data_IF_415662343209
#
_entry.id   IF_415662343209
#
_cell.length_a   1.000
_cell.length_b   1.000
_cell.length_c   1.000
_cell.angle_alpha   90.00
_cell.angle_beta   90.00
_cell.angle_gamma   90.00
#
_symmetry.space_group_name_H-M   'P 1'
#
loop_
_entity.id
_entity.type
_entity.pdbx_description
1 polymer ?
#
# COMPACT_ATOMS: atom_id res chain seq x y z
N UNK A 1 4.11 -23.27 -2.34
CA UNK A 1 3.34 -21.81 -2.89
C UNK A 1 4.05 -20.92 -4.11
N UNK A 2 3.31 -19.97 -4.47
CA UNK A 2 4.16 -18.99 -4.88
C UNK A 2 2.90 -17.37 -5.09
N UNK A 3 3.70 -16.18 -5.03
CA UNK A 3 2.41 -15.32 -4.97
C UNK A 3 2.17 -15.58 -6.79
N UNK A 4 0.79 -15.16 -6.39
CA UNK A 4 -0.29 -15.12 -7.28
C UNK A 4 0.10 -13.68 -8.29
N UNK A 5 -0.58 -13.57 -9.74
CA UNK A 5 -0.57 -11.99 -10.45
C UNK A 5 -1.31 -11.02 -9.20
N UNK A 6 -2.35 -11.75 -8.56
CA UNK A 6 -3.33 -10.95 -7.52
C UNK A 6 -2.13 -10.44 -6.45
N UNK A 7 -1.92 -11.17 -5.82
CA UNK A 7 -0.63 -10.92 -4.86
C UNK A 7 0.35 -9.96 -5.34
N UNK A 8 1.00 -10.27 -6.62
CA UNK A 8 2.09 -9.03 -6.94
C UNK A 8 1.35 -7.70 -7.66
N UNK A 9 0.29 -7.66 -8.04
CA UNK A 9 -0.64 -6.51 -8.58
C UNK A 9 -1.26 -5.50 -7.10
N UNK A 10 -1.52 -6.40 -5.47
CA UNK A 10 -1.37 -6.00 -4.56
C UNK A 10 -0.39 -4.93 -4.01
N UNK A 11 0.75 -5.56 -4.35
CA UNK A 11 2.32 -5.35 -3.54
C UNK A 11 2.47 -4.30 -4.35
N UNK A 12 2.59 -4.06 -5.68
CA UNK A 12 2.88 -3.31 -6.50
C UNK A 12 2.34 -1.48 -6.38
N UNK A 13 0.36 -2.19 -6.13
CA UNK A 13 -0.01 -1.15 -5.66
C UNK A 13 0.40 -0.29 -4.38
N UNK A 14 0.86 -0.63 -3.63
CA UNK A 14 1.20 -0.21 -2.30
C UNK A 14 2.63 0.48 -2.13
N UNK A 15 3.69 -0.32 -2.78
CA UNK A 15 5.19 -0.07 -2.86
C UNK A 15 5.06 1.74 -3.62
N UNK A 16 4.58 1.63 -5.05
CA UNK A 16 5.00 2.50 -5.86
C UNK A 16 5.87 1.88 -7.09
N UNK A 17 6.42 2.56 -8.11
CA UNK A 17 7.46 2.09 -9.39
C UNK A 17 8.19 3.57 -8.84
N UNK A 18 9.47 3.33 -8.80
CA UNK A 18 10.49 4.50 -8.61
C UNK A 18 11.77 3.91 -10.09
N UNK A 19 11.84 4.77 -10.66
CA UNK A 19 12.95 3.45 -11.89
C UNK A 19 13.92 4.26 -11.40
N UNK A 20 14.16 5.39 -10.99
CA UNK A 20 15.74 5.93 -10.50
C UNK A 20 15.94 6.04 -9.16
N UNK A 21 17.29 5.87 -8.55
CA UNK A 21 17.70 5.04 -7.28
C UNK A 21 17.51 6.40 -6.83
N UNK A 22 16.52 6.72 -5.60
CA UNK A 22 16.75 7.71 -4.61
C UNK A 22 16.96 7.28 -3.00
N UNK A 23 17.01 8.03 -2.10
CA UNK A 23 17.21 7.77 -0.51
C UNK A 23 16.17 7.86 0.20
N UNK A 24 15.57 7.11 0.93
CA UNK A 24 14.50 6.89 1.68
C UNK A 24 14.38 8.20 3.35
N UNK A 25 13.63 8.05 3.57
CA UNK A 25 13.45 8.97 5.00
C UNK A 25 14.72 8.44 6.11
N UNK A 26 15.12 7.15 5.77
CA UNK A 26 16.75 6.74 6.36
C UNK A 26 17.42 6.63 5.59
N UNK A 27 17.87 7.42 4.56
CA UNK A 27 18.85 7.73 3.88
C UNK A 27 19.55 6.39 3.03
N UNK A 28 18.44 5.22 2.69
CA UNK A 28 18.86 3.89 2.24
C UNK A 28 18.52 3.97 0.58
N UNK A 29 19.57 3.68 0.32
CA UNK A 29 19.32 3.96 -1.25
C UNK A 29 18.31 3.01 -1.93
N UNK A 30 17.26 2.89 -2.63
CA UNK A 30 15.98 2.42 -2.63
C UNK A 30 16.06 2.24 -4.06
N UNK A 31 15.02 1.69 -5.04
CA UNK A 31 14.79 1.82 -6.73
C UNK A 31 13.66 0.56 -7.07
N UNK A 32 12.96 0.67 -7.78
CA UNK A 32 11.91 0.14 -8.50
C UNK A 32 10.87 0.23 -7.64
N UNK A 33 10.06 -1.46 -6.69
CA UNK A 33 9.19 -1.79 -5.70
C UNK A 33 9.62 -1.33 -4.54
N UNK A 34 10.60 -0.78 -3.90
CA UNK A 34 11.11 -0.50 -2.87
C UNK A 34 12.14 -1.83 -2.64
N UNK A 35 12.69 -2.26 -3.64
CA UNK A 35 14.19 -2.70 -3.69
C UNK A 35 15.12 -1.62 -2.75
N UNK A 36 15.84 -2.51 -1.97
CA UNK A 36 17.36 -2.01 -1.24
C UNK A 36 18.28 -3.02 -1.51
N UNK A 37 19.53 -2.47 -1.21
CA UNK A 37 20.54 -3.49 -1.30
C UNK A 37 21.93 -2.74 -1.41
N UNK A 38 22.90 -3.82 -1.78
CA UNK A 38 24.52 -3.26 -1.76
C UNK A 38 24.66 -3.26 -3.29
N UNK A 39 23.99 -3.41 -4.11
CA UNK A 39 23.81 -3.41 -5.65
C UNK A 39 22.99 -1.99 -5.95
N UNK A 40 21.78 -1.74 -5.31
CA UNK A 40 21.56 0.24 -5.34
C UNK A 40 22.64 1.04 -5.24
N UNK A 41 22.65 1.66 -5.40
CA UNK A 41 23.75 3.08 -6.34
C UNK A 41 23.22 4.36 -6.60
N UNK A 42 23.92 5.32 -5.95
CA UNK A 42 23.60 6.58 -7.03
C UNK A 42 23.27 6.74 -8.35
N UNK A 43 22.53 7.32 -8.82
CA UNK A 43 22.40 7.73 -10.04
C UNK A 43 22.24 6.26 -11.19
N UNK A 44 21.40 4.89 -10.50
CA UNK A 44 21.23 3.44 -10.95
C UNK A 44 19.94 4.05 -12.06
N UNK A 45 19.69 3.76 -12.93
CA UNK A 45 18.10 3.73 -14.09
C UNK A 45 18.27 2.38 -13.88
N UNK A 46 16.53 1.74 -14.22
CA UNK A 46 16.40 0.75 -14.70
C UNK A 46 15.21 0.31 -15.72
N UNK A 47 14.94 -0.24 -16.17
CA UNK A 47 13.34 -0.59 -16.68
C UNK A 47 12.38 -1.17 -15.68
N UNK A 48 10.97 -1.23 -16.57
CA UNK A 48 9.80 -1.90 -15.62
C UNK A 48 10.42 -3.43 -14.83
N UNK A 49 10.79 -3.69 -16.58
CA UNK A 49 11.06 -5.26 -16.63
C UNK A 49 11.99 -5.91 -15.51
N UNK A 50 13.20 -4.98 -15.12
CA UNK A 50 14.06 -5.18 -14.04
C UNK A 50 13.74 -4.84 -12.87
N UNK A 51 13.00 -3.70 -12.96
CA UNK A 51 12.05 -3.50 -11.56
C UNK A 51 10.99 -4.78 -10.62
N UNK A 52 10.51 -5.52 -12.20
CA UNK A 52 9.60 -6.52 -11.67
C UNK A 52 10.66 -8.09 -11.59
N UNK A 53 11.94 -7.91 -12.22
CA UNK A 53 13.04 -8.65 -11.68
C UNK A 53 13.16 -9.15 -10.25
N UNK A 54 13.85 -7.26 -9.74
CA UNK A 54 14.26 -7.04 -8.65
C UNK A 54 12.86 -7.56 -7.50
N UNK A 55 11.77 -7.07 -8.02
CA UNK A 55 10.29 -7.72 -7.40
C UNK A 55 9.89 -9.11 -6.47
N UNK A 56 10.43 -10.14 -7.87
CA UNK A 56 10.79 -11.01 -8.11
C UNK A 56 11.28 -12.21 -7.34
N UNK A 57 12.73 -10.72 -7.18
CA UNK A 57 14.12 -11.65 -6.31
C UNK A 57 13.33 -11.79 -4.89
N UNK A 58 13.18 -10.07 -4.69
CA UNK A 58 12.62 -9.85 -2.90
C UNK A 58 11.31 -10.60 -2.35
N UNK A 59 10.41 -11.19 -3.25
CA UNK A 59 9.31 -12.36 -2.96
C UNK A 59 9.79 -13.40 -2.35
N UNK A 60 10.73 -14.07 -3.31
CA UNK A 60 11.08 -15.48 -2.81
C UNK A 60 11.38 -15.88 -1.19
N UNK A 61 12.55 -14.49 -0.33
CA UNK A 61 12.55 -14.77 0.88
C UNK A 61 11.27 -14.56 1.90
N UNK A 62 10.25 -14.03 1.47
CA UNK A 62 9.01 -13.45 2.01
C UNK A 62 7.92 -14.98 1.93
N UNK A 63 8.12 -15.34 1.02
CA UNK A 63 7.55 -16.24 0.49
C UNK A 63 8.09 -17.56 1.11
N UNK A 64 9.42 -18.08 1.51
CA UNK A 64 10.18 -18.87 1.80
C UNK A 64 9.67 -18.65 3.46
N UNK A 65 9.61 -17.41 3.91
CA UNK A 65 9.38 -17.40 5.33
C UNK A 65 7.54 -17.87 5.64
N UNK A 66 6.63 -17.06 4.66
CA UNK A 66 5.12 -17.59 4.65
C UNK A 66 4.83 -19.18 5.03
N UNK A 67 5.75 -20.15 4.28
CA UNK A 67 6.03 -21.06 3.78
C UNK A 67 6.14 -22.01 5.09
N UNK A 68 7.40 -21.37 5.92
CA UNK A 68 7.85 -22.11 7.02
C UNK A 68 7.53 -21.40 8.56
N UNK A 69 6.55 -20.73 8.70
CA UNK A 69 6.26 -19.90 9.88
C UNK A 69 4.51 -20.41 9.92
N UNK A 70 3.66 -20.55 8.76
CA UNK A 70 2.30 -20.88 9.09
C UNK A 70 2.82 -22.62 9.38
N UNK A 71 1.51 -22.89 10.07
CA UNK A 71 1.97 -24.60 10.35
C UNK A 71 0.13 -24.99 9.70
N UNK A 72 -0.71 -24.19 9.13
CA UNK A 72 -1.89 -24.54 8.36
C UNK A 72 -1.99 -24.14 7.24
N UNK A 73 -2.77 -25.59 6.56
CA UNK A 73 -3.18 -25.17 5.16
C UNK A 73 -3.68 -24.16 4.74
N UNK A 74 -2.85 -23.50 3.59
CA UNK A 74 -3.09 -21.74 3.06
C UNK A 74 -3.73 -22.14 1.56
N UNK A 75 -5.17 -21.38 1.22
CA UNK A 75 -5.40 -20.92 0.24
C UNK A 75 -4.42 -19.81 -0.73
N UNK A 76 -4.41 -19.77 -2.27
CA UNK A 76 -3.39 -18.41 -2.40
C UNK A 76 -3.88 -16.98 -2.24
N UNK A 77 -5.01 -17.28 -2.15
CA UNK A 77 -5.96 -15.56 -1.79
C UNK A 77 -5.08 -15.11 -0.22
N UNK A 78 -4.82 -16.50 1.11
CA UNK A 78 -4.39 -16.28 2.28
C UNK A 78 -2.96 -16.03 1.84
N UNK A 79 -2.27 -16.84 0.98
CA UNK A 79 -1.11 -16.56 0.44
C UNK A 79 -0.36 -15.67 0.41
N UNK A 80 -0.97 -15.05 -0.87
CA UNK A 80 -1.11 -13.62 -1.17
C UNK A 80 -0.38 -12.71 -0.40
N UNK A 81 -2.18 -12.42 0.52
CA UNK A 81 -1.91 -11.43 1.24
C UNK A 81 -1.19 -11.41 3.11
N UNK A 82 -0.60 -12.59 2.88
CA UNK A 82 0.46 -12.89 4.20
C UNK A 82 1.72 -12.48 3.48
N UNK A 83 2.32 -13.06 2.28
CA UNK A 83 3.50 -12.12 1.48
C UNK A 83 3.41 -10.86 1.26
N UNK A 84 2.32 -9.96 0.84
CA UNK A 84 2.34 -8.62 1.12
C UNK A 84 2.44 -8.42 2.29
N UNK A 85 1.54 -8.88 3.50
CA UNK A 85 2.05 -8.09 4.98
C UNK A 85 3.29 -8.42 5.24
N UNK A 86 3.94 -9.41 4.58
CA UNK A 86 5.98 -10.00 5.32
C UNK A 86 6.97 -9.09 4.92
N UNK A 87 6.13 -8.70 2.87
CA UNK A 87 6.53 -7.27 2.02
C UNK A 87 7.13 -6.73 3.13
N UNK A 88 6.19 -5.96 3.91
CA UNK A 88 5.62 -4.27 4.56
C UNK A 88 6.37 -4.50 6.02
N UNK A 89 5.95 -5.49 6.61
CA UNK A 89 6.55 -5.78 7.93
C UNK A 89 7.68 -6.06 8.43
N UNK A 90 8.38 -6.85 7.36
CA UNK A 90 9.39 -7.86 7.56
C UNK A 90 8.73 -9.00 8.10
N UNK A 91 10.17 -9.89 7.71
CA UNK A 91 9.92 -11.46 8.24
C UNK A 91 9.95 -11.97 9.69
N UNK A 92 10.56 -10.79 10.70
CA UNK A 92 10.38 -10.68 11.82
C UNK A 92 9.57 -10.10 12.72
N UNK A 93 9.12 -9.50 12.01
CA UNK A 93 7.75 -8.67 12.60
C UNK A 93 6.40 -9.66 12.30
N UNK A 94 6.55 -10.40 11.10
CA UNK A 94 5.27 -11.44 11.04
C UNK A 94 5.59 -12.70 11.82
N UNK A 95 7.13 -12.92 12.31
CA UNK A 95 7.15 -14.54 13.28
C UNK A 95 6.59 -13.71 14.59
N UNK A 96 6.34 -12.85 15.10
CA UNK A 96 6.45 -12.36 16.83
C UNK A 96 5.23 -11.92 16.23
N UNK A 97 4.09 -11.64 15.16
CA UNK A 97 2.87 -10.93 14.89
C UNK A 97 1.33 -12.09 15.95
N UNK A 98 0.85 -11.55 16.44
CA UNK A 98 -0.86 -11.73 16.38
C UNK A 98 -1.48 -12.51 15.11
N UNK A 99 -1.17 -12.03 14.45
CA UNK A 99 -2.51 -12.77 13.07
C UNK A 99 -1.37 -14.24 12.97
N UNK A 100 -0.03 -14.07 12.70
CA UNK A 100 0.57 -15.84 12.86
C UNK A 100 0.01 -16.69 13.87
N UNK A 101 -0.65 -16.02 14.64
CA UNK A 101 -0.41 -16.56 15.84
C UNK A 101 -1.47 -17.24 16.17
N UNK A 102 -2.45 -16.76 15.45
CA UNK A 102 -3.79 -16.89 15.62
C UNK A 102 -3.94 -17.87 14.34
N UNK A 103 -3.78 -17.68 13.67
CA UNK A 103 -3.38 -17.88 12.19
C UNK A 103 -3.09 -19.74 12.50
N UNK A 104 -2.19 -20.21 12.49
CA UNK A 104 -1.99 -21.12 13.39
C UNK A 104 -2.16 -21.96 14.43
N UNK A 105 -3.20 -21.43 14.75
CA UNK A 105 -4.36 -22.15 15.67
C UNK A 105 -5.37 -22.65 14.74
N UNK A 106 -5.53 -22.13 13.94
CA UNK A 106 -6.80 -22.58 12.93
C UNK A 106 -8.40 -21.05 12.99
N UNK A 107 -7.87 -19.71 13.92
CA UNK A 107 -8.25 -18.98 13.69
C UNK A 107 -7.86 -18.08 12.75
N UNK A 108 -8.21 -17.91 11.82
CA UNK A 108 -8.58 -17.29 10.67
C UNK A 108 -8.95 -15.62 10.56
N UNK A 109 -10.50 -15.72 11.49
CA UNK A 109 -11.31 -15.08 11.23
C UNK A 109 -10.42 -13.40 12.15
N UNK A 110 -10.00 -14.24 12.84
CA UNK A 110 -9.05 -13.64 14.17
C UNK A 110 -7.93 -13.07 13.61
N UNK A 111 -6.88 -13.92 12.66
CA UNK A 111 -5.67 -13.88 12.07
C UNK A 111 -5.84 -12.34 11.32
N UNK A 112 -7.12 -12.27 10.63
CA UNK A 112 -7.62 -11.61 9.50
C UNK A 112 -7.72 -9.94 10.09
N UNK A 113 -8.33 -10.12 11.09
CA UNK A 113 -8.63 -9.14 12.14
C UNK A 113 -7.51 -8.49 12.56
N UNK A 114 -6.23 -9.49 12.94
CA UNK A 114 -5.06 -8.98 13.71
C UNK A 114 -3.68 -8.25 12.43
N UNK A 115 -4.19 -8.38 11.60
CA UNK A 115 -3.73 -7.85 10.14
C UNK A 115 -3.91 -6.25 10.47
N UNK A 116 -4.85 -5.97 10.74
CA UNK A 116 -5.66 -4.37 10.75
C UNK A 116 -5.02 -3.66 11.72
N UNK A 117 -4.26 -4.21 12.78
CA UNK A 117 -3.53 -3.67 14.04
C UNK A 117 -2.26 -3.20 13.93
N UNK A 118 -1.36 -3.47 12.05
CA UNK A 118 0.00 -3.12 11.70
C UNK A 118 -0.55 -1.80 11.19
N UNK A 119 -1.21 -1.37 11.53
CA UNK A 119 -1.37 0.80 10.91
C UNK A 119 -0.60 2.17 11.44
N UNK A 120 0.25 1.33 12.23
CA UNK A 120 0.66 2.72 13.28
C UNK A 120 2.19 2.57 12.90
N UNK A 121 3.11 4.05 12.90
CA UNK A 121 4.14 3.96 12.56
C UNK A 121 4.29 5.54 13.56
N UNK A 122 5.72 5.54 14.01
CA UNK A 122 5.92 7.11 14.53
C UNK A 122 6.37 8.18 13.53
N UNK A 123 5.84 9.15 13.96
CA UNK A 123 5.54 10.48 13.38
C UNK A 123 5.82 11.11 14.44
N UNK A 124 6.97 12.12 14.13
CA UNK A 124 7.42 13.15 15.02
C UNK A 124 7.50 12.64 16.56
N UNK A 125 7.78 11.26 16.84
CA UNK A 125 8.58 11.02 17.78
C UNK A 125 6.82 9.82 18.44
N UNK A 126 5.96 10.33 17.94
CA UNK A 126 4.67 9.84 18.43
C UNK A 126 4.18 8.66 17.75
N UNK A 127 3.75 7.05 17.75
CA UNK A 127 3.42 6.45 17.37
C UNK A 127 1.62 6.53 17.24
N UNK A 128 1.69 6.44 16.08
CA UNK A 128 0.14 7.33 14.98
C UNK A 128 -0.34 6.18 14.27
N UNK A 129 -1.81 6.61 14.20
CA UNK A 129 -1.97 5.65 12.81
C UNK A 129 -1.82 6.45 11.58
N UNK A 130 -1.36 5.15 10.62
CA UNK A 130 -1.02 6.63 9.40
C UNK A 130 -2.24 5.71 8.12
N UNK A 131 -3.14 6.39 7.41
CA UNK A 131 -4.33 6.00 6.35
C UNK A 131 -3.47 5.30 5.57
N UNK A 132 -2.51 5.49 4.94
CA UNK A 132 -1.60 4.51 4.13
C UNK A 132 -1.53 3.18 4.55
N UNK A 133 -1.01 2.87 5.50
CA UNK A 133 -1.23 1.52 6.51
C UNK A 133 -2.73 1.22 6.66
N UNK A 134 -3.34 1.99 7.38
CA UNK A 134 -4.93 1.33 7.63
C UNK A 134 -5.86 0.69 5.79
N UNK A 135 -4.70 1.54 4.96
CA UNK A 135 -5.99 1.31 3.33
C UNK A 135 -4.81 -0.26 3.20
N UNK A 136 -3.78 -0.40 3.52
CA UNK A 136 -2.82 -1.24 3.17
C UNK A 136 -3.78 -2.76 3.49
N UNK A 137 -3.77 -2.79 4.94
CA UNK A 137 -4.15 -3.52 6.07
C UNK A 137 -5.43 -4.04 5.62
N UNK A 138 -6.22 -2.73 4.90
CA UNK A 138 -7.64 -3.34 4.88
C UNK A 138 -7.48 -4.23 3.62
N UNK A 139 -6.90 -4.09 2.46
CA UNK A 139 -6.92 -4.78 1.25
C UNK A 139 -6.46 -6.30 1.21
N UNK A 140 -5.07 -6.01 2.15
CA UNK A 140 -4.69 -7.31 2.38
C UNK A 140 -5.83 -8.03 3.20
N UNK A 141 -6.58 -8.18 4.23
CA UNK A 141 -7.34 -8.31 4.84
C UNK A 141 -8.71 -8.96 4.00
N UNK A 142 -9.06 -8.05 3.26
CA UNK A 142 -10.36 -8.32 2.08
C UNK A 142 -9.82 -9.75 1.01
N UNK A 143 -8.32 -9.35 0.41
CA UNK A 143 -7.96 -10.41 0.03
C UNK A 143 -7.49 -11.79 0.79
N UNK A 144 -6.95 -11.93 1.71
CA UNK A 144 -6.79 -13.20 2.92
C UNK A 144 -8.60 -13.68 3.33
N UNK A 145 -9.27 -12.89 2.86
CA UNK A 145 -11.00 -13.63 3.25
C UNK A 145 -11.36 -13.68 2.06
N UNK A 146 -10.97 -13.42 0.66
CA UNK A 146 -11.57 -13.90 -0.41
C UNK A 146 -11.53 -15.51 -0.78
N UNK A 147 -12.84 -15.84 -0.84
CA UNK A 147 -12.44 -17.38 -1.32
C UNK A 147 -12.33 -17.84 -2.30
N UNK A 148 -11.16 -18.73 -2.86
CA UNK A 148 -10.58 -19.47 -3.87
C UNK A 148 -12.04 -20.43 -4.29
N UNK A 149 -11.79 -20.58 -5.38
CA UNK A 149 -12.60 -21.79 -6.50
C UNK A 149 -11.75 -22.88 -7.14
N UNK A 150 -11.22 -24.19 -6.64
CA UNK A 150 -12.17 -24.83 -5.54
C UNK A 150 -11.82 -24.50 -4.32
N UNK A 151 -12.29 -25.06 -3.30
CA UNK A 151 -11.83 -24.53 -1.71
C UNK A 151 -10.67 -25.16 -1.40
N UNK A 152 -10.36 -25.26 -0.54
CA UNK A 152 -9.01 -25.53 -0.07
C UNK A 152 -9.17 -27.46 0.12
N UNK A 153 -8.79 -27.75 -0.67
CA UNK A 153 -8.83 -29.79 -0.38
C UNK A 153 -7.78 -29.77 0.69
N UNK A 154 -8.36 -30.46 1.98
CA UNK A 154 -7.39 -30.65 2.14
C UNK A 154 -6.56 -32.13 1.41
N UNK A 155 -5.26 -32.71 2.05
CA UNK A 155 -4.51 -33.74 0.82
C UNK A 155 -5.13 -34.74 1.13
N UNK A 156 -5.50 -35.60 -0.33
CA UNK A 156 -6.17 -36.95 0.35
C UNK A 156 -6.77 -37.45 0.68
N UNK A 157 -8.12 -36.73 1.40
CA UNK A 157 -8.80 -37.40 1.94
C UNK A 157 -9.56 -38.05 0.90
N UNK A 158 -9.72 -39.30 0.50
CA UNK A 158 -10.31 -40.73 -0.32
C UNK A 158 -11.27 -40.42 -0.57
N UNK A 159 -11.44 -39.88 -2.36
CA UNK A 159 -12.58 -40.02 -3.37
C UNK A 159 -13.15 -41.33 -3.06
N UNK A 160 -14.46 -41.46 -1.82
CA UNK A 160 -14.91 -42.73 -1.87
C UNK A 160 -15.77 -42.79 -2.72
N UNK A 161 -15.72 -43.66 -3.60
CA UNK A 161 -16.31 -44.56 -4.78
C UNK A 161 -17.64 -44.55 -5.03
N UNK A 162 -18.63 -44.20 -3.62
CA UNK A 162 -19.79 -44.36 -3.40
C UNK A 162 -20.41 -43.17 -4.00
N UNK A 163 -19.64 -41.54 -4.23
CA UNK A 163 -20.54 -40.47 -4.17
C UNK A 163 -20.76 -40.22 -5.38
N UNK A 164 -21.16 -41.49 -6.40
CA UNK A 164 -21.95 -41.42 -7.90
C UNK A 164 -23.00 -41.47 -7.49
N UNK A 165 -23.29 -40.29 -7.16
CA UNK A 165 -25.19 -39.99 -7.61
C UNK A 165 -25.08 -40.37 -8.46
N UNK A 166 -25.80 -41.77 -8.72
CA UNK A 166 -26.91 -42.05 -10.14
C UNK A 166 -27.63 -41.83 -10.37
N UNK A 167 -28.70 -41.23 -11.29
CA UNK A 167 -29.64 -40.75 -12.02
C UNK A 167 -31.02 -41.39 -11.44
N UNK A 168 -31.56 -40.71 -10.08
CA UNK A 168 -32.68 -41.72 -9.35
C UNK A 168 -33.81 -41.46 -10.56
N UNK A 169 -33.74 -41.86 -11.72
CA UNK A 169 -34.89 -42.12 -12.58
C UNK A 169 -36.35 -42.72 -11.97
N UNK A 170 -37.11 -41.71 -10.86
CA UNK A 170 -38.18 -41.58 -10.43
C UNK A 170 -38.60 -40.21 -10.15
N UNK A 171 -39.36 -39.17 -11.39
CA UNK A 171 -39.20 -37.91 -11.32
C UNK A 171 -40.75 -38.02 -12.02
N UNK A 172 -41.49 -37.88 -11.90
CA UNK A 172 -42.90 -38.06 -12.13
C UNK A 172 -43.46 -36.73 -13.28
N UNK A 173 -43.27 -36.91 -14.48
CA UNK A 173 -43.30 -36.22 -15.96
C UNK A 173 -44.75 -35.52 -15.82
N UNK A 174 -44.36 -33.85 -14.74
CA UNK A 174 -45.46 -32.86 -15.48
C UNK A 174 -45.91 -33.17 -16.67
N UNK A 175 -47.55 -33.36 -17.09
CA UNK A 175 -48.38 -33.11 -18.24
C UNK A 175 -47.66 -31.49 -18.66
N UNK A 176 -48.22 -31.09 -19.55
CA UNK A 176 -48.09 -29.79 -19.88
C UNK A 176 -49.05 -29.12 -19.78
N UNK A 177 -48.98 -27.48 -19.49
CA UNK A 177 -49.54 -26.64 -18.75
C UNK A 177 -50.37 -25.73 -20.34
N UNK A 178 -50.92 -26.81 -20.88
CA UNK A 178 -51.40 -26.03 -22.53
C UNK A 178 -52.60 -26.14 -22.49
N UNK A 179 -53.47 -26.24 -21.43
CA UNK A 179 -54.82 -26.03 -21.40
C UNK A 179 -55.26 -25.44 -19.83
N UNK A 180 -55.40 -24.12 -19.56
CA UNK A 180 -55.78 -23.66 -18.59
C UNK A 180 -56.70 -22.04 -18.92
N UNK A 181 -58.08 -22.87 -18.67
CA UNK A 181 -58.91 -21.18 -18.61
C UNK A 181 -59.52 -20.75 -17.35
N UNK A 182 -58.32 -19.82 -17.46
CA UNK A 182 -59.40 -18.45 -16.41
C UNK A 182 -58.74 -17.52 -16.74
N UNK A 183 -60.08 -16.89 -17.84
CA UNK A 183 -59.65 -15.01 -18.12
C UNK A 183 -61.11 -14.58 -17.70
N UNK A 184 -60.71 -13.68 -16.42
CA UNK A 184 -61.36 -12.50 -15.97
C UNK A 184 -60.98 -11.58 -15.15
N UNK A 185 -60.46 -10.36 -15.13
CA UNK A 185 -59.79 -9.37 -15.08
C UNK A 185 -59.11 -8.09 -14.89
N UNK A 186 -60.31 -7.25 -16.04
CA UNK A 186 -60.36 -6.20 -16.36
C UNK A 186 -58.78 -4.89 -16.43
N UNK A 187 -59.01 -4.64 -17.54
CA UNK A 187 -57.54 -3.89 -18.11
C UNK A 187 -57.72 -2.81 -17.34
N UNK A 188 -56.02 -2.08 -17.25
CA UNK A 188 -55.42 -0.92 -17.93
C UNK A 188 -56.15 0.46 -17.14
N UNK A 189 -56.07 1.00 -16.04
CA UNK A 189 -55.50 2.21 -15.82
C UNK A 189 -53.70 2.62 -14.84
N UNK A 190 -52.89 3.03 -14.42
CA UNK A 190 -53.18 5.07 -15.32
C UNK A 190 -52.22 6.15 -14.36
N UNK A 191 -51.16 5.39 -14.03
CA UNK A 191 -50.67 6.57 -13.02
C UNK A 191 -50.43 6.30 -11.64
N UNK A 192 -49.23 6.86 -10.96
CA UNK A 192 -49.15 6.68 -9.38
C UNK A 192 -48.93 5.35 -8.76
N UNK A 193 -48.49 4.43 -8.66
CA UNK A 193 -47.10 5.32 -6.99
C UNK A 193 -47.36 4.12 -6.17
N UNK A 194 -46.58 4.07 -5.60
CA UNK A 194 -44.93 4.16 -4.72
C UNK A 194 -44.44 2.60 -3.77
N UNK A 195 -43.83 2.64 -3.46
CA UNK A 195 -42.30 3.83 -3.79
C UNK A 195 -41.43 2.13 -4.21
N UNK A 196 -40.04 2.93 -4.38
CA UNK A 196 -38.90 2.10 -4.31
C UNK A 196 -37.77 2.71 -3.40
N UNK A 197 -37.29 2.16 -2.11
CA UNK A 197 -36.26 3.07 -1.42
C UNK A 197 -35.31 3.48 -1.66
N UNK A 198 -34.50 4.71 -2.44
CA UNK A 198 -33.40 4.66 -2.41
C UNK A 198 -32.83 6.03 -1.61
N UNK A 199 -31.88 5.27 -1.51
CA UNK A 199 -30.49 5.94 -0.27
C UNK A 199 -29.05 5.60 -1.30
N UNK A 200 -28.37 6.75 -0.65
CA UNK A 200 -26.81 6.50 -0.10
C UNK A 200 -26.12 6.32 -1.66
N UNK A 201 -26.13 6.64 -2.82
CA UNK A 201 -25.10 7.03 -4.03
C UNK A 201 -24.89 8.27 -4.17
N UNK A 202 -23.55 9.48 -3.17
CA UNK A 202 -23.42 10.39 -3.74
C UNK A 202 -22.21 11.19 -2.96
N UNK A 203 -21.26 10.57 -2.87
CA UNK A 203 -20.22 10.87 -1.36
C UNK A 203 -18.41 10.83 -2.29
N UNK A 204 -18.60 10.96 -3.83
CA UNK A 204 -17.47 10.94 -4.97
C UNK A 204 -17.10 12.62 -5.30
N UNK A 205 -17.95 13.90 -5.46
CA UNK A 205 -17.97 14.63 -6.34
C UNK A 205 -18.63 16.00 -5.24
N UNK A 206 -18.38 16.11 -4.30
CA UNK A 206 -18.05 17.44 -2.90
C UNK A 206 -16.81 17.93 -2.18
N UNK A 207 -15.73 17.41 -2.43
CA UNK A 207 -14.32 18.12 -1.80
C UNK A 207 -13.57 19.20 -2.61
N UNK A 208 -14.06 18.99 -4.25
CA UNK A 208 -13.27 19.40 -4.83
C UNK A 208 -13.62 21.16 -5.55
N UNK A 209 -14.29 21.72 -4.47
CA UNK A 209 -15.00 23.43 -4.93
C UNK A 209 -14.72 23.88 -3.76
N UNK A 210 -12.95 24.03 -3.04
CA UNK A 210 -12.51 25.01 -2.76
C UNK A 210 -10.95 25.25 -2.95
N UNK A 211 -10.69 26.22 -3.07
CA UNK A 211 -9.07 26.76 -2.95
C UNK A 211 -8.57 26.17 -4.66
N UNK A 212 -9.32 26.96 -5.61
CA UNK A 212 -8.95 27.07 -7.05
C UNK A 212 -9.39 28.54 -6.90
N UNK A 213 -8.69 29.80 -7.09
CA UNK A 213 -8.99 30.64 -6.82
C UNK A 213 -7.87 32.18 -6.19
N UNK A 214 -6.51 32.20 -6.98
CA UNK A 214 -6.08 32.99 -7.05
C UNK A 214 -5.48 33.64 -8.37
N UNK A 215 -5.91 35.08 -8.56
CA UNK A 215 -6.44 35.26 -10.39
C UNK A 215 -4.64 35.77 -10.87
N UNK A 216 -4.36 35.37 -11.86
CA UNK A 216 -3.07 35.89 -12.35
C UNK A 216 -3.31 36.99 -13.83
N UNK A 217 -3.02 38.01 -13.70
CA UNK A 217 -3.34 38.88 -14.69
C UNK A 217 -2.54 39.50 -16.22
N UNK A 218 -2.85 39.32 -17.54
CA UNK A 218 -2.49 39.23 -18.23
C UNK A 218 -3.22 40.16 -19.45
N UNK A 219 -2.88 40.53 -20.71
CA UNK A 219 -1.55 41.34 -20.60
C UNK A 219 -1.92 43.08 -21.19
N UNK A 220 -1.21 44.05 -21.39
CA UNK A 220 -1.36 45.22 -22.37
C UNK A 220 -0.56 45.56 -22.99
N UNK A 221 -0.60 46.24 -23.92
CA UNK A 221 -0.03 47.01 -25.08
C UNK A 221 -0.95 47.92 -26.14
N UNK A 222 -0.33 48.75 -26.92
CA UNK A 222 0.99 49.50 -26.99
C UNK A 222 0.92 51.72 -27.58
N UNK A 223 2.02 52.25 -26.54
CA UNK A 223 1.50 53.44 -27.56
C UNK A 223 3.16 54.16 -26.74
N UNK A 224 3.65 54.78 -27.49
CA UNK A 224 3.87 55.54 -28.67
C UNK A 224 4.85 56.77 -27.61
N UNK A 225 5.98 56.80 -27.76
CA UNK A 225 6.97 58.52 -28.25
C UNK A 225 6.57 59.82 -27.41
N UNK A 226 7.29 60.08 -26.74
CA UNK A 226 7.90 61.77 -26.45
C UNK A 226 8.89 61.98 -26.13
N UNK A 227 9.62 63.63 -26.59
CA UNK A 227 10.74 63.98 -26.32
C UNK A 227 11.13 64.27 -25.07
N UNK A 228 12.38 64.85 -24.65
CA UNK A 228 13.71 65.03 -24.97
C UNK A 228 14.14 65.90 -23.93
N UNK A 229 15.48 65.45 -23.98
CA UNK A 229 16.43 66.30 -22.71
C UNK A 229 17.91 65.79 -22.61
N UNK A 230 18.90 66.92 -22.96
CA UNK A 230 20.16 67.14 -22.89
C UNK A 230 21.23 66.66 -21.31
N UNK A 231 22.08 66.35 -21.36
CA UNK A 231 22.98 66.34 -20.05
C UNK A 231 23.99 65.40 -19.92
N UNK A 232 25.55 66.32 -20.54
CA UNK A 232 26.30 65.41 -20.44
C UNK A 232 27.42 65.84 -19.18
N UNK A 233 29.07 65.26 -19.23
CA UNK A 233 28.78 63.90 -18.85
C UNK A 233 29.72 63.77 -17.39
N UNK A 234 29.83 62.72 -16.56
CA UNK A 234 31.05 62.68 -15.58
C UNK A 234 31.20 60.88 -16.07
N UNK A 235 32.30 61.15 -16.03
CA UNK A 235 33.32 59.31 -15.74
C UNK A 235 33.75 59.20 -14.75
N UNK A 236 33.27 57.66 -14.60
CA UNK A 236 33.63 56.85 -13.23
C UNK A 236 33.87 55.38 -13.86
N UNK A 237 35.06 55.35 -13.81
CA UNK A 237 35.81 53.69 -14.33
C UNK A 237 35.34 52.51 -13.45
N UNK A 238 34.07 52.19 -13.48
CA UNK A 238 33.86 50.42 -12.25
C UNK A 238 34.47 49.25 -13.05
N UNK A 239 34.96 48.69 -12.15
CA UNK A 239 35.94 47.33 -12.66
C UNK A 239 34.88 46.32 -12.47
N UNK A 240 34.66 45.21 -13.02
CA UNK A 240 33.73 44.04 -13.26
C UNK A 240 34.07 43.29 -11.82
N UNK A 241 33.36 42.77 -11.07
CA UNK A 241 33.51 42.08 -9.95
C UNK A 241 33.37 40.63 -10.17
N UNK A 242 34.55 39.84 -9.81
CA UNK A 242 34.09 38.30 -9.97
C UNK A 242 33.10 37.25 -8.79
N UNK A 243 32.50 36.22 -9.50
CA UNK A 243 31.11 35.78 -8.74
C UNK A 243 31.93 35.11 -7.81
N UNK A 244 30.79 35.27 -6.53
CA UNK A 244 32.03 34.65 -5.60
C UNK A 244 31.69 32.83 -5.62
N UNK A 245 33.03 32.06 -5.04
CA UNK A 245 32.47 30.87 -4.92
C UNK A 245 32.21 30.03 -3.75
N UNK A 246 31.00 28.66 -4.03
CA UNK A 246 30.42 28.76 -2.45
C UNK A 246 31.81 27.60 -1.80
N UNK A 247 31.50 28.47 -0.56
CA UNK A 247 32.04 28.14 0.43
C UNK A 247 31.70 26.49 1.25
N UNK A 248 32.61 25.50 1.44
CA UNK A 248 32.51 24.16 1.62
C UNK A 248 32.29 24.33 3.45
N UNK A 249 31.40 24.09 4.23
CA UNK A 249 31.24 24.42 5.49
C UNK A 249 32.49 23.99 6.02
N UNK A 250 32.84 24.45 7.46
CA UNK A 250 33.94 24.42 7.99
C UNK A 250 33.48 22.65 8.75
N UNK A 251 34.96 22.90 9.53
CA UNK A 251 35.25 20.70 9.20
C UNK A 251 34.58 21.13 10.73
N UNK A 252 34.39 21.95 11.29
CA UNK A 252 33.36 22.40 13.34
C UNK A 252 32.14 21.45 12.48
N UNK A 253 31.38 22.02 11.92
CA UNK A 253 29.87 22.26 12.07
C UNK A 253 29.88 20.58 11.23
N UNK A 254 30.12 19.73 10.80
CA UNK A 254 30.63 18.32 10.12
C UNK A 254 30.63 17.53 11.61
N UNK A 255 31.48 17.96 12.13
CA UNK A 255 32.01 17.53 13.64
C UNK A 255 30.91 17.42 14.33
N UNK A 256 30.12 18.49 14.72
CA UNK A 256 28.87 18.64 15.63
C UNK A 256 27.86 17.88 15.26
N UNK A 257 27.56 17.80 13.76
CA UNK A 257 26.65 17.44 12.94
C UNK A 257 26.71 15.61 13.57
N UNK A 258 27.99 14.92 13.49
CA UNK A 258 28.34 13.27 13.62
C UNK A 258 28.28 12.94 14.81
N UNK A 259 28.94 14.25 16.05
CA UNK A 259 28.59 13.95 17.50
C UNK A 259 27.00 13.67 17.66
N UNK A 260 26.05 14.71 17.13
CA UNK A 260 24.94 15.06 17.32
C UNK A 260 24.10 13.88 16.77
N UNK A 261 24.48 13.06 15.59
CA UNK A 261 23.91 11.95 15.18
C UNK A 261 24.39 10.12 16.06
N UNK A 262 25.71 10.30 16.82
CA UNK A 262 26.19 9.34 17.69
C UNK A 262 25.39 9.42 19.12
N UNK A 263 24.93 10.58 19.38
CA UNK A 263 24.05 10.74 20.70
C UNK A 263 22.71 10.43 20.30
N UNK A 264 22.20 10.33 19.24
CA UNK A 264 20.97 9.85 19.17
C UNK A 264 20.90 8.87 18.66
N UNK A 265 21.83 7.92 18.05
CA UNK A 265 21.86 6.80 18.05
C UNK A 265 22.23 5.87 19.06
N UNK A 266 22.94 6.43 20.35
CA UNK A 266 23.07 6.15 21.70
C UNK A 266 21.95 6.34 22.42
N UNK A 267 21.46 7.31 22.09
CA UNK A 267 19.90 7.65 22.97
C UNK A 267 18.41 6.45 22.84
N UNK A 268 18.38 6.27 21.24
CA UNK A 268 17.66 4.82 20.75
C UNK A 268 18.18 4.04 21.23
N UNK A 269 19.40 3.39 21.41
CA UNK A 269 20.12 2.20 21.84
C UNK A 269 19.77 1.84 23.52
N UNK A 270 19.87 3.34 24.01
CA UNK A 270 19.05 3.44 25.80
C UNK A 270 18.06 3.63 25.88
N UNK A 271 17.07 3.48 25.00
CA UNK A 271 15.64 3.46 25.05
C UNK A 271 15.48 2.00 24.72
N UNK A 272 15.98 1.32 23.88
CA UNK A 272 15.73 -0.37 23.32
C UNK A 272 16.24 -1.12 24.42
N UNK A 273 17.70 -0.49 25.26
CA UNK A 273 17.58 -1.63 26.38
C UNK A 273 17.22 -1.77 27.72
N UNK A 274 17.19 0.10 27.86
CA UNK A 274 15.70 0.04 29.33
C UNK A 274 14.38 -0.68 28.81
N UNK A 275 14.22 -1.06 27.96
CA UNK A 275 13.12 -1.46 27.28
C UNK A 275 12.99 -3.29 27.70
N UNK A 276 14.22 -3.52 27.20
CA UNK A 276 14.60 -4.62 27.49
C UNK A 276 15.14 -5.10 29.16
N UNK A 277 15.38 -4.02 29.77
CA UNK A 277 15.64 -4.61 31.22
C UNK A 277 14.48 -4.51 31.86
N UNK A 278 13.19 -3.78 31.87
CA UNK A 278 12.04 -3.18 32.24
C UNK A 278 11.08 -5.12 31.81
N UNK A 279 11.38 -5.82 30.35
CA UNK A 279 11.25 -6.39 30.37
C UNK A 279 11.59 -8.10 31.04
N UNK A 280 12.82 -8.05 31.18
CA UNK A 280 13.88 -9.35 32.33
C UNK A 280 13.18 -8.78 33.68
N UNK A 281 12.99 -7.27 33.94
CA UNK A 281 12.51 -7.12 35.39
C UNK A 281 11.26 -8.39 35.71
N UNK A 282 10.09 -7.18 34.95
CA UNK A 282 8.55 -8.11 34.99
C UNK A 282 8.66 -9.50 34.39
N UNK A 283 9.86 -10.45 34.02
CA UNK A 283 9.99 -12.09 34.31
C UNK A 283 10.49 -12.70 34.98
N UNK A 284 10.62 -12.21 36.11
CA UNK A 284 11.47 -12.50 37.59
C UNK A 284 10.10 -12.67 38.77
#
# INVERSE_FOLDING_TARGET
MKTSPNGVALIKRFEGLELEAYQDIAGIWTIGYGHTGPDVKPGMKITEAEAEALLKRDLKPREEAVERLVKVPLNQNEFDALVSFVYNVGIEAFRKSTALRRLNKGDRIGAAEALTWWNKATVGGVLREVAGLTRRRAAERALFLEPVNPPIVKGEEEVAENSRVTPIEDAPRRPNLAESRSVQGATVAGGAGVAASTLGRNTAQELESKEAGVEAPAPAQPGETAEAGEGAPTETTEVPAEPPTPRKPPIEEAQIQLALMILIVLAVLYVVFARIDDWLRYRR
#
